data_IF_417941651592
#
_entry.id   IF_417941651592
#
_cell.length_a   1.000
_cell.length_b   1.000
_cell.length_c   1.000
_cell.angle_alpha   90.00
_cell.angle_beta   90.00
_cell.angle_gamma   90.00
#
_symmetry.space_group_name_H-M   'P 1'
#
loop_
_entity.id
_entity.type
_entity.pdbx_description
1 polymer ?
#
# COMPACT_ATOMS: atom_id res chain seq x y z
N UNK A 1 44.14 40.41 17.88
CA UNK A 1 45.19 39.48 17.54
C UNK A 1 43.93 37.79 17.40
N UNK A 2 44.95 37.26 16.03
CA UNK A 2 44.15 35.51 16.60
C UNK A 2 44.04 34.90 17.32
N UNK A 3 43.33 33.79 17.68
CA UNK A 3 43.64 33.02 19.08
C UNK A 3 44.75 32.20 18.89
N UNK A 4 45.22 31.57 17.08
CA UNK A 4 45.20 30.11 16.90
C UNK A 4 46.62 30.86 15.43
N UNK A 5 47.45 31.04 15.37
CA UNK A 5 48.12 31.22 14.09
C UNK A 5 48.35 30.15 12.92
N UNK A 6 48.83 30.42 11.87
CA UNK A 6 48.25 29.76 10.42
C UNK A 6 49.02 28.32 10.73
N UNK A 7 50.67 28.39 11.42
CA UNK A 7 51.42 27.38 10.96
C UNK A 7 50.81 26.78 12.61
N UNK A 8 50.26 27.04 13.51
CA UNK A 8 49.57 26.28 14.50
C UNK A 8 48.69 25.38 14.51
N UNK A 9 47.77 26.13 13.23
CA UNK A 9 46.63 25.19 12.85
C UNK A 9 47.19 24.50 11.66
N UNK A 10 48.23 24.61 10.82
CA UNK A 10 48.60 23.78 9.95
C UNK A 10 49.44 22.59 10.54
N UNK A 11 50.26 22.65 11.62
CA UNK A 11 50.99 21.66 12.24
C UNK A 11 49.90 20.50 12.93
N UNK A 12 48.60 21.28 13.18
CA UNK A 12 47.54 20.30 14.08
C UNK A 12 46.70 18.77 12.82
N UNK A 13 46.69 20.22 11.32
CA UNK A 13 46.13 19.44 10.60
C UNK A 13 47.01 18.25 9.85
N UNK A 14 48.15 18.57 9.90
CA UNK A 14 49.40 17.47 9.68
C UNK A 14 49.16 16.36 10.82
N UNK A 15 49.36 16.44 12.14
CA UNK A 15 49.27 15.12 12.73
C UNK A 15 47.81 14.72 12.50
N UNK A 16 46.64 15.42 12.10
CA UNK A 16 45.87 14.66 11.67
C UNK A 16 45.67 13.31 10.82
N UNK A 17 46.42 14.63 9.84
CA UNK A 17 46.70 13.23 8.87
C UNK A 17 47.70 12.19 8.48
N UNK A 18 48.79 12.55 9.65
CA UNK A 18 49.71 11.42 9.53
C UNK A 18 49.22 10.46 10.52
N UNK A 19 47.84 10.36 11.10
CA UNK A 19 47.17 9.45 11.70
C UNK A 19 47.72 9.59 13.39
N UNK A 20 47.80 10.67 13.44
CA UNK A 20 48.47 10.44 15.48
C UNK A 20 47.16 10.60 16.23
N UNK A 21 45.99 11.00 15.91
CA UNK A 21 44.97 10.57 16.68
C UNK A 21 43.44 11.24 16.31
N UNK A 22 42.19 10.90 17.07
CA UNK A 22 41.10 11.89 16.24
C UNK A 22 40.87 13.17 16.83
N UNK A 23 39.75 13.66 16.35
CA UNK A 23 39.66 15.28 16.51
C UNK A 23 39.76 15.93 18.35
N UNK A 24 38.57 14.89 19.04
CA UNK A 24 38.65 14.86 20.14
C UNK A 24 40.36 14.73 21.13
N UNK A 25 41.13 13.97 20.44
CA UNK A 25 42.73 13.46 21.30
C UNK A 25 43.50 15.01 20.88
N UNK A 26 42.94 15.30 19.22
CA UNK A 26 44.35 16.45 19.25
C UNK A 26 43.92 17.71 19.87
N UNK A 27 42.46 17.88 20.19
CA UNK A 27 42.25 19.21 20.85
C UNK A 27 42.59 18.93 22.12
N UNK A 28 42.92 17.85 23.13
CA UNK A 28 42.79 17.93 24.22
C UNK A 28 44.78 17.83 24.42
N UNK A 29 45.74 17.85 23.11
CA UNK A 29 46.98 17.20 23.42
C UNK A 29 46.79 19.08 23.27
N UNK A 30 46.39 19.77 22.21
CA UNK A 30 46.94 20.97 22.02
C UNK A 30 45.89 22.17 22.08
N UNK A 31 45.31 22.04 23.61
CA UNK A 31 44.63 22.34 24.32
C UNK A 31 43.70 23.59 23.62
N UNK A 32 42.91 22.97 22.25
CA UNK A 32 42.07 23.50 21.68
C UNK A 32 40.20 23.38 22.78
N UNK A 33 39.88 24.43 22.41
CA UNK A 33 38.22 24.30 23.60
C UNK A 33 37.32 23.08 22.96
N UNK A 34 37.47 23.10 21.62
CA UNK A 34 36.68 22.13 21.33
C UNK A 34 36.93 21.52 20.37
N UNK A 35 37.05 19.83 19.65
CA UNK A 35 37.37 19.04 18.67
C UNK A 35 37.01 19.57 17.22
N UNK A 36 35.36 20.37 17.69
CA UNK A 36 34.36 20.43 16.08
C UNK A 36 36.02 21.83 15.29
N UNK A 37 36.50 22.86 16.55
CA UNK A 37 37.05 23.22 15.76
C UNK A 37 38.67 23.04 14.86
N UNK A 38 39.18 21.90 15.20
CA UNK A 38 40.21 20.80 14.66
C UNK A 38 39.45 20.15 13.14
N UNK A 39 38.26 19.65 13.12
CA UNK A 39 37.42 19.03 12.74
C UNK A 39 37.38 20.36 10.96
N UNK A 40 37.11 21.60 11.65
CA UNK A 40 37.08 22.55 10.33
C UNK A 40 37.91 22.85 9.95
N UNK A 41 39.04 22.82 11.01
CA UNK A 41 40.69 23.40 10.04
C UNK A 41 40.88 22.09 9.08
N UNK A 42 41.10 20.93 9.66
CA UNK A 42 40.75 19.67 8.91
C UNK A 42 40.31 19.78 7.22
N UNK A 43 38.91 20.19 7.15
CA UNK A 43 37.86 20.18 6.22
C UNK A 43 38.29 21.01 5.24
N UNK A 44 38.53 21.98 6.02
CA UNK A 44 39.17 23.61 5.19
C UNK A 44 40.29 23.71 4.41
N UNK A 45 41.44 22.33 5.05
CA UNK A 45 42.60 21.98 4.22
C UNK A 45 42.54 21.18 2.80
N UNK A 46 42.03 20.08 3.53
CA UNK A 46 41.63 18.99 2.40
C UNK A 46 40.76 19.76 1.17
N UNK A 47 39.97 20.41 1.14
CA UNK A 47 39.03 21.11 0.12
C UNK A 47 39.98 22.48 -0.09
N UNK A 48 40.42 23.12 -0.06
CA UNK A 48 41.86 24.76 -0.18
C UNK A 48 43.28 24.53 -0.03
N UNK A 49 43.26 22.92 0.64
CA UNK A 49 44.77 23.14 0.79
C UNK A 49 45.39 24.21 1.79
N UNK A 50 46.27 24.88 1.76
CA UNK A 50 46.74 25.89 2.90
C UNK A 50 46.10 26.80 2.74
N UNK A 51 45.79 27.44 2.02
CA UNK A 51 44.96 28.89 1.93
C UNK A 51 43.30 28.56 2.52
N UNK A 52 42.68 27.66 2.85
CA UNK A 52 41.70 27.22 3.77
C UNK A 52 41.88 27.36 4.92
N UNK A 53 43.31 27.76 5.65
CA UNK A 53 44.07 28.25 7.04
C UNK A 53 44.25 28.87 7.31
N UNK A 54 44.53 29.78 6.27
CA UNK A 54 44.68 31.53 6.16
C UNK A 54 43.38 32.42 6.35
N UNK A 55 43.80 33.24 7.24
CA UNK A 55 42.35 34.38 7.85
C UNK A 55 43.19 35.49 6.39
N UNK A 56 41.66 35.29 5.91
CA UNK A 56 41.64 36.66 4.89
C UNK A 56 41.06 37.77 5.65
N UNK A 57 42.07 38.43 5.36
CA UNK A 57 42.13 39.96 6.14
C UNK A 57 40.87 41.28 5.43
N UNK A 58 40.14 40.55 4.42
CA UNK A 58 39.12 41.45 3.91
C UNK A 58 37.91 40.95 3.65
N UNK A 59 36.44 41.94 4.23
CA UNK A 59 35.25 41.18 4.57
C UNK A 59 34.61 41.43 2.97
N UNK A 60 34.56 40.02 2.14
CA UNK A 60 33.98 40.13 0.58
C UNK A 60 32.53 40.41 1.46
N UNK A 61 31.87 41.43 0.30
CA UNK A 61 30.53 42.11 0.23
C UNK A 61 29.99 41.24 -0.48
N UNK A 62 28.63 40.07 -0.36
CA UNK A 62 28.25 39.17 -1.55
C UNK A 62 27.14 40.38 -1.99
N UNK A 63 26.48 40.50 -3.32
CA UNK A 63 25.53 41.13 -3.82
C UNK A 63 24.63 40.51 -3.48
N UNK A 64 23.43 40.97 -3.22
CA UNK A 64 21.80 40.70 -3.52
C UNK A 64 21.79 39.40 -4.05
N UNK A 65 21.60 39.41 -5.61
CA UNK A 65 21.94 38.32 -6.89
C UNK A 65 22.91 37.18 -6.09
N UNK A 66 23.91 37.29 -5.61
CA UNK A 66 24.70 36.48 -5.41
C UNK A 66 24.07 35.31 -4.02
N UNK A 67 23.77 36.51 -3.20
CA UNK A 67 22.78 35.46 -2.55
C UNK A 67 21.65 34.41 -2.75
N UNK A 68 21.30 35.37 -3.84
CA UNK A 68 20.00 34.42 -3.69
C UNK A 68 20.28 33.15 -4.85
N UNK A 69 21.17 33.31 -6.11
CA UNK A 69 21.84 32.19 -6.48
C UNK A 69 22.34 31.04 -5.55
N UNK A 70 22.49 31.29 -4.38
CA UNK A 70 23.29 30.29 -3.39
C UNK A 70 21.84 29.49 -2.50
N UNK A 71 20.99 30.24 -2.45
CA UNK A 71 19.53 30.17 -1.91
C UNK A 71 19.26 28.83 -2.64
N UNK A 72 18.83 29.65 -3.81
CA UNK A 72 18.09 28.98 -5.24
C UNK A 72 18.98 27.35 -5.47
N UNK A 73 20.12 27.38 -5.50
CA UNK A 73 21.18 26.40 -5.56
C UNK A 73 20.94 25.56 -4.62
N UNK A 74 20.83 26.08 -3.11
CA UNK A 74 20.53 25.25 -2.08
C UNK A 74 19.11 24.44 -2.22
N UNK A 75 18.24 25.20 -2.73
CA UNK A 75 16.63 24.78 -2.91
C UNK A 75 16.43 23.74 -4.08
N UNK A 76 17.11 23.56 -4.92
CA UNK A 76 17.07 23.08 -6.37
C UNK A 76 17.55 21.59 -6.30
N UNK A 77 18.69 21.69 -5.16
CA UNK A 77 20.11 20.21 -5.81
C UNK A 77 19.76 20.14 -4.03
N UNK A 78 20.30 18.46 -3.67
CA UNK A 78 20.46 17.76 -2.66
C UNK A 78 21.66 18.22 -1.83
N UNK A 79 22.57 19.39 -2.10
CA UNK A 79 23.01 19.39 -1.35
C UNK A 79 23.38 20.12 0.26
N UNK A 80 24.09 19.78 0.79
CA UNK A 80 23.82 20.52 2.24
C UNK A 80 24.68 21.66 2.20
N UNK A 81 24.65 22.54 3.13
CA UNK A 81 24.79 24.12 3.27
C UNK A 81 26.40 24.34 2.66
N UNK A 82 27.17 23.14 3.07
CA UNK A 82 28.68 23.08 3.15
C UNK A 82 29.40 22.63 1.88
N UNK A 83 28.33 22.21 1.44
CA UNK A 83 28.72 21.62 0.03
C UNK A 83 28.14 22.87 -0.82
N UNK A 84 27.47 23.41 -0.80
CA UNK A 84 27.22 24.81 -1.75
C UNK A 84 28.06 25.69 -1.66
N UNK A 85 28.47 25.82 -0.08
CA UNK A 85 29.12 27.02 0.44
C UNK A 85 31.14 26.52 -0.51
N UNK A 86 31.03 25.07 -0.27
CA UNK A 86 32.28 24.57 -0.78
C UNK A 86 32.13 24.83 -2.75
N UNK A 87 31.19 24.85 -3.51
CA UNK A 87 30.89 25.00 -4.96
C UNK A 87 31.15 26.44 -4.98
N UNK A 88 30.74 27.58 -4.02
CA UNK A 88 30.86 28.43 -3.93
C UNK A 88 31.83 29.43 -3.73
N UNK A 89 32.72 28.51 -3.33
CA UNK A 89 34.06 28.91 -2.89
C UNK A 89 34.08 29.62 -1.32
N UNK A 90 32.94 29.36 -0.95
CA UNK A 90 33.00 30.29 0.73
C UNK A 90 33.17 29.24 1.73
N UNK A 91 34.31 29.45 2.13
CA UNK A 91 34.69 29.24 3.31
C UNK A 91 33.79 28.71 4.59
N UNK A 92 32.84 29.59 4.73
CA UNK A 92 31.70 29.85 6.16
C UNK A 92 30.41 29.43 5.50
N UNK A 93 30.12 27.90 5.97
CA UNK A 93 28.75 27.49 6.07
C UNK A 93 27.64 28.03 6.30
N UNK A 94 28.01 28.54 7.53
CA UNK A 94 26.82 29.25 8.46
C UNK A 94 26.36 30.45 8.27
N UNK A 95 27.24 31.08 7.08
CA UNK A 95 26.98 32.63 6.22
C UNK A 95 25.47 31.99 5.47
N UNK A 96 25.33 31.32 4.47
CA UNK A 96 24.49 30.55 3.43
C UNK A 96 23.29 30.33 4.83
N UNK A 97 23.35 29.61 5.85
CA UNK A 97 22.62 29.60 6.94
C UNK A 97 21.45 30.61 6.99
N UNK A 98 22.41 31.72 7.45
CA UNK A 98 22.31 33.05 7.96
C UNK A 98 21.18 34.05 6.86
N UNK A 99 22.07 33.88 5.30
CA UNK A 99 21.12 34.67 4.38
C UNK A 99 19.70 33.81 3.79
N UNK A 100 19.88 32.05 4.26
CA UNK A 100 18.35 30.98 3.83
C UNK A 100 17.35 31.96 5.05
N UNK A 101 17.87 31.95 6.33
CA UNK A 101 16.93 32.49 7.25
C UNK A 101 16.41 33.86 7.31
N UNK A 102 17.33 34.80 6.78
CA UNK A 102 16.71 36.11 6.40
C UNK A 102 15.96 36.17 5.28
N UNK A 103 16.07 35.43 4.01
CA UNK A 103 15.02 35.21 3.06
C UNK A 103 14.00 34.29 3.46
N UNK A 104 14.27 33.42 3.84
CA UNK A 104 12.46 32.97 5.05
C UNK A 104 11.64 33.78 5.54
N UNK A 105 12.30 34.74 6.72
CA UNK A 105 11.81 35.51 7.48
C UNK A 105 11.59 36.89 6.88
N UNK A 106 11.70 37.65 5.53
CA UNK A 106 11.72 38.70 5.05
C UNK A 106 11.77 38.52 3.45
N UNK A 107 12.17 37.38 2.87
CA UNK A 107 11.88 37.30 1.27
C UNK A 107 13.38 38.18 0.89
N UNK A 108 12.92 38.56 -0.35
CA UNK A 108 14.21 39.57 -0.73
C UNK A 108 15.18 40.81 -0.04
N UNK A 109 13.93 41.18 0.74
CA UNK A 109 14.60 42.82 1.68
C UNK A 109 14.97 41.93 2.84
N UNK A 110 15.18 40.50 3.11
CA UNK A 110 16.04 40.03 4.41
C UNK A 110 17.25 40.06 3.97
N UNK A 111 17.69 40.19 2.59
CA UNK A 111 19.16 39.81 1.89
C UNK A 111 20.14 41.05 1.40
N UNK A 112 18.95 42.42 1.74
CA UNK A 112 19.89 43.74 1.45
C UNK A 112 19.72 44.67 2.46
N UNK A 113 19.82 44.04 3.76
CA UNK A 113 19.84 45.06 4.86
C UNK A 113 21.72 44.57 5.14
N UNK A 114 21.96 46.31 5.27
CA UNK A 114 23.55 46.29 5.86
C UNK A 114 23.30 46.38 7.23
N UNK A 115 24.53 45.87 8.18
CA UNK A 115 24.58 46.04 9.22
C UNK A 115 24.89 47.18 9.71
N UNK A 116 24.46 48.32 10.17
CA UNK A 116 25.18 49.24 10.94
C UNK A 116 23.83 49.86 11.94
N UNK A 117 23.97 51.04 12.45
CA UNK A 117 23.61 52.36 13.63
C UNK A 117 22.82 53.04 12.34
N UNK A 118 21.47 53.25 12.78
CA UNK A 118 20.60 54.29 11.45
C UNK A 118 21.25 55.52 11.77
N UNK A 119 22.15 56.22 10.56
CA UNK A 119 22.57 57.91 10.51
C UNK A 119 21.70 58.73 11.65
N UNK A 120 21.78 58.94 12.38
CA UNK A 120 21.07 60.30 13.53
C UNK A 120 21.68 61.71 13.02
N UNK A 121 20.77 61.80 11.96
CA UNK A 121 20.40 63.51 11.13
C UNK A 121 19.69 63.58 10.10
N UNK A 122 18.68 64.54 10.77
CA UNK A 122 17.13 65.15 9.89
C UNK A 122 17.80 65.68 8.28
N UNK A 123 17.76 65.34 7.18
CA UNK A 123 17.76 65.53 5.71
C UNK A 123 16.61 66.43 5.57
N UNK A 124 16.92 67.62 5.18
CA UNK A 124 15.94 68.43 4.68
C UNK A 124 15.01 68.25 3.61
N UNK A 125 13.60 68.61 3.84
CA UNK A 125 12.96 69.00 2.13
C UNK A 125 13.63 69.30 1.60
N UNK A 126 13.57 68.63 0.37
CA UNK A 126 14.01 69.04 -1.10
C UNK A 126 12.61 69.11 -1.93
N UNK A 127 12.64 69.76 -2.46
CA UNK A 127 10.91 70.22 -3.40
C UNK A 127 11.30 69.39 -4.53
N UNK A 128 10.45 68.96 -5.85
CA UNK A 128 9.93 67.95 -6.34
C UNK A 128 11.23 67.80 -7.50
N UNK A 129 11.50 67.25 -8.18
CA UNK A 129 12.33 67.13 -9.63
C UNK A 129 11.41 65.95 -9.99
N UNK A 130 10.96 66.33 -11.19
CA UNK A 130 11.13 65.26 -12.65
C UNK A 130 10.67 63.80 -12.65
N UNK A 131 9.36 63.64 -12.87
CA UNK A 131 8.97 62.46 -13.53
C UNK A 131 10.01 61.70 -14.60
N UNK A 132 10.53 60.58 -14.05
CA UNK A 132 10.87 59.51 -14.70
C UNK A 132 10.19 58.51 -15.16
N UNK A 133 9.35 58.28 -15.51
CA UNK A 133 8.34 57.59 -16.31
C UNK A 133 9.81 55.98 -16.48
N UNK A 134 10.10 55.30 -15.88
CA UNK A 134 10.91 54.15 -16.19
C UNK A 134 10.38 53.81 -17.20
N UNK A 135 10.42 53.42 -18.27
CA UNK A 135 10.49 52.23 -18.63
C UNK A 135 10.55 50.77 -18.70
N UNK A 136 9.60 50.35 -18.28
CA UNK A 136 9.56 48.28 -18.03
C UNK A 136 10.38 48.07 -19.39
N UNK A 137 11.36 47.69 -18.91
CA UNK A 137 12.04 47.15 -19.83
C UNK A 137 10.44 45.78 -20.90
N UNK A 138 11.23 46.41 -22.24
CA UNK A 138 9.93 45.11 -22.90
C UNK A 138 9.94 43.83 -22.43
N UNK A 139 11.10 43.05 -22.31
CA UNK A 139 11.15 42.32 -21.60
C UNK A 139 10.65 41.70 -20.17
N UNK A 140 10.41 42.73 -19.04
CA UNK A 140 9.81 42.55 -17.87
C UNK A 140 8.20 42.99 -18.24
N UNK A 141 7.61 43.01 -19.44
CA UNK A 141 6.13 43.40 -19.50
C UNK A 141 5.84 41.74 -20.22
N UNK A 142 6.99 41.56 -20.96
CA UNK A 142 7.03 39.98 -20.84
C UNK A 142 6.58 39.30 -20.25
N UNK A 143 7.81 39.06 -19.51
CA UNK A 143 7.55 38.14 -18.31
C UNK A 143 6.42 38.21 -17.41
N UNK A 144 6.03 39.46 -17.16
CA UNK A 144 4.78 39.69 -16.03
C UNK A 144 3.31 38.87 -16.92
N UNK A 145 3.56 38.71 -18.42
CA UNK A 145 2.63 38.38 -19.46
C UNK A 145 2.45 36.88 -19.16
N UNK A 146 3.83 36.82 -18.74
CA UNK A 146 4.30 34.78 -18.78
C UNK A 146 3.66 34.49 -17.83
N UNK A 147 3.68 35.32 -16.38
CA UNK A 147 3.56 34.93 -15.36
C UNK A 147 2.32 34.82 -15.06
N UNK A 148 1.63 35.87 -15.32
CA UNK A 148 0.05 36.21 -15.36
C UNK A 148 -0.85 34.75 -16.15
N UNK A 149 -0.34 34.18 -17.02
CA UNK A 149 -0.35 33.21 -18.15
C UNK A 149 -0.35 32.09 -17.21
N UNK A 150 1.00 31.94 -16.49
CA UNK A 150 0.89 30.36 -15.85
C UNK A 150 0.34 30.76 -14.53
N UNK A 151 0.38 31.77 -13.73
CA UNK A 151 -0.94 31.78 -12.51
C UNK A 151 -2.77 31.33 -12.82
N UNK A 152 -2.81 31.71 -14.46
CA UNK A 152 -3.75 31.55 -14.99
C UNK A 152 -3.80 30.27 -15.09
N UNK A 153 -2.97 29.21 -15.38
CA UNK A 153 -3.60 28.08 -16.09
C UNK A 153 -3.28 27.14 -14.76
N UNK A 154 -2.15 27.58 -13.83
CA UNK A 154 -2.55 26.54 -12.16
C UNK A 154 -3.42 27.37 -11.61
N UNK A 155 -4.40 28.18 -11.48
CA UNK A 155 -5.57 28.52 -11.15
C UNK A 155 -6.79 27.69 -11.91
N UNK A 156 -6.53 27.34 -13.02
CA UNK A 156 -7.41 26.39 -14.05
C UNK A 156 -7.31 24.87 -13.05
N UNK A 157 -6.06 24.74 -13.22
CA UNK A 157 -5.81 23.01 -12.82
C UNK A 157 -6.15 22.79 -11.45
N UNK A 158 -5.84 23.88 -10.34
CA UNK A 158 -6.32 23.20 -8.92
C UNK A 158 -7.74 23.63 -8.61
N UNK A 159 -8.74 24.27 -9.74
CA UNK A 159 -9.93 24.38 -9.72
C UNK A 159 -10.34 22.82 -10.39
N UNK A 160 -9.87 22.70 -11.35
CA UNK A 160 -10.38 21.03 -11.74
C UNK A 160 -10.11 20.11 -10.75
N UNK A 161 -8.64 20.13 -10.43
CA UNK A 161 -8.51 19.15 -9.13
C UNK A 161 -9.29 18.76 -8.02
N UNK A 162 -9.93 20.36 -7.63
CA UNK A 162 -10.65 20.33 -6.44
C UNK A 162 -12.11 19.93 -7.12
N UNK A 163 -12.43 19.77 -7.90
CA UNK A 163 -13.55 18.75 -8.44
C UNK A 163 -13.64 17.32 -8.64
N UNK A 164 -12.57 17.05 -8.71
CA UNK A 164 -11.77 15.43 -9.17
C UNK A 164 -12.37 14.82 -7.54
N UNK A 165 -11.93 15.92 -6.58
CA UNK A 165 -11.38 15.47 -5.41
C UNK A 165 -12.82 14.97 -4.71
N UNK A 166 -13.78 16.75 -5.30
CA UNK A 166 -14.95 16.34 -4.48
C UNK A 166 -15.70 15.30 -5.28
N UNK A 167 -15.76 14.77 -6.58
CA UNK A 167 -16.65 13.90 -7.32
C UNK A 167 -15.92 12.83 -6.90
N UNK A 168 -14.74 12.44 -6.57
CA UNK A 168 -13.87 11.23 -5.82
C UNK A 168 -14.44 10.96 -4.33
N UNK A 169 -15.07 11.87 -3.54
CA UNK A 169 -15.39 12.12 -2.28
C UNK A 169 -16.97 11.10 -2.02
N UNK A 170 -17.57 11.56 -3.65
CA UNK A 170 -19.41 11.44 -3.79
C UNK A 170 -19.01 9.64 -4.48
N UNK A 171 -18.02 9.19 -4.95
CA UNK A 171 -17.91 7.87 -5.35
C UNK A 171 -18.21 7.88 -6.57
N UNK A 172 -18.02 8.92 -7.35
CA UNK A 172 -18.36 9.38 -9.23
C UNK A 172 -17.46 9.29 -9.72
N UNK A 173 -17.38 8.40 -10.89
CA UNK A 173 -16.38 8.11 -11.95
C UNK A 173 -15.46 9.45 -12.15
N UNK A 174 -14.03 9.24 -12.07
CA UNK A 174 -13.53 10.64 -11.82
C UNK A 174 -12.45 10.39 -13.54
N UNK A 175 -12.24 9.47 -13.73
CA UNK A 175 -11.48 9.35 -14.90
C UNK A 175 -11.90 9.08 -16.10
N UNK A 176 -13.19 8.94 -16.29
CA UNK A 176 -13.89 8.73 -17.92
C UNK A 176 -13.86 10.49 -18.42
N UNK A 177 -13.97 10.41 -20.26
CA UNK A 177 -13.91 11.46 -21.02
C UNK A 177 -15.41 11.90 -20.45
N UNK A 178 -16.45 11.65 -20.13
CA UNK A 178 -18.09 11.72 -19.73
C UNK A 178 -18.00 12.73 -18.36
N UNK A 179 -17.22 11.86 -17.59
CA UNK A 179 -16.48 12.87 -16.26
C UNK A 179 -16.11 14.18 -16.26
N UNK A 180 -15.40 14.06 -17.29
CA UNK A 180 -14.16 15.01 -17.19
C UNK A 180 -14.93 16.42 -17.55
N UNK A 181 -15.82 15.63 -19.24
CA UNK A 181 -16.25 16.99 -19.61
C UNK A 181 -17.57 17.53 -18.51
N UNK A 182 -18.02 16.74 -18.06
CA UNK A 182 -18.82 17.24 -16.71
C UNK A 182 -18.10 17.97 -15.93
N UNK A 183 -17.07 17.69 -15.32
CA UNK A 183 -16.17 18.65 -14.68
C UNK A 183 -15.88 20.15 -15.60
N UNK A 184 -15.48 20.17 -16.64
CA UNK A 184 -15.24 21.17 -17.48
C UNK A 184 -16.83 22.47 -17.44
N UNK A 185 -17.83 21.33 -17.79
CA UNK A 185 -18.97 22.54 -17.72
C UNK A 185 -19.40 23.22 -16.15
N UNK A 186 -18.86 22.41 -15.48
CA UNK A 186 -18.72 22.70 -13.81
C UNK A 186 -18.11 24.21 -13.97
N UNK A 187 -17.33 24.01 -14.29
CA UNK A 187 -16.18 25.58 -14.44
C UNK A 187 -16.10 26.77 -15.09
N UNK A 188 -17.19 26.07 -16.52
CA UNK A 188 -17.53 27.39 -16.87
C UNK A 188 -17.86 28.61 -16.98
N UNK A 189 -18.33 28.49 -15.70
CA UNK A 189 -18.85 29.77 -14.70
C UNK A 189 -17.99 30.65 -14.65
N UNK A 190 -16.64 30.29 -14.05
CA UNK A 190 -15.33 30.70 -14.00
C UNK A 190 -14.27 31.37 -14.65
N UNK A 191 -14.23 29.76 -15.81
CA UNK A 191 -13.11 29.96 -16.81
C UNK A 191 -13.70 29.85 -18.22
N UNK A 192 -12.91 30.22 -19.30
CA UNK A 192 -13.28 30.36 -21.01
C UNK A 192 -12.89 28.78 -21.05
N UNK A 193 -14.16 28.63 -21.92
CA UNK A 193 -13.54 26.96 -22.32
C UNK A 193 -12.46 26.73 -23.43
N UNK A 194 -11.75 28.26 -24.28
CA UNK A 194 -10.82 27.54 -24.53
C UNK A 194 -9.89 27.60 -24.11
N UNK A 195 -9.56 28.43 -22.52
CA UNK A 195 -8.62 28.12 -21.59
C UNK A 195 -8.36 26.74 -21.14
N UNK A 196 -9.87 26.13 -20.81
CA UNK A 196 -10.11 24.49 -20.09
C UNK A 196 -9.69 23.73 -20.41
N UNK A 197 -9.91 23.79 -22.12
CA UNK A 197 -9.60 23.13 -22.84
C UNK A 197 -7.53 22.67 -23.13
N UNK A 198 -7.47 23.62 -23.32
CA UNK A 198 -5.85 24.60 -23.37
C UNK A 198 -4.97 23.57 -22.67
N UNK A 199 -5.60 24.21 -21.18
CA UNK A 199 -4.74 23.75 -20.10
C UNK A 199 -4.92 22.19 -19.67
N UNK A 200 -6.23 21.85 -19.67
CA UNK A 200 -6.42 20.04 -19.88
C UNK A 200 -5.79 19.51 -20.81
N UNK A 201 -5.33 19.89 -21.69
CA UNK A 201 -5.40 19.38 -23.18
C UNK A 201 -6.33 18.03 -23.91
N UNK A 202 -7.51 19.01 -23.59
CA UNK A 202 -8.61 17.84 -23.52
C UNK A 202 -9.34 18.56 -25.15
N UNK A 203 -9.21 17.51 -26.28
CA UNK A 203 -9.90 17.95 -27.39
C UNK A 203 -11.27 18.41 -26.92
N UNK A 204 -11.37 19.49 -28.16
CA UNK A 204 -12.77 20.22 -28.08
C UNK A 204 -13.72 19.33 -28.87
N UNK A 205 -13.36 18.70 -29.82
CA UNK A 205 -14.85 17.86 -30.36
C UNK A 205 -14.84 16.56 -29.04
N UNK A 206 -14.30 16.04 -28.75
CA UNK A 206 -14.39 15.38 -27.52
C UNK A 206 -15.66 16.15 -26.44
N UNK A 207 -15.15 17.16 -25.78
CA UNK A 207 -16.02 17.54 -25.06
C UNK A 207 -17.55 18.04 -25.49
N UNK A 208 -17.38 18.69 -26.95
CA UNK A 208 -18.63 18.62 -27.53
C UNK A 208 -19.31 17.26 -28.13
N UNK A 209 -18.89 16.07 -28.13
CA UNK A 209 -19.55 14.67 -28.05
C UNK A 209 -20.37 14.35 -26.70
N UNK A 210 -19.63 14.68 -25.69
CA UNK A 210 -20.47 14.66 -24.47
C UNK A 210 -21.04 15.50 -24.02
N UNK A 211 -21.60 16.30 -24.10
CA UNK A 211 -21.39 17.77 -23.36
C UNK A 211 -23.33 17.33 -24.37
N UNK A 212 -24.05 17.04 -25.87
CA UNK A 212 -24.76 16.97 -26.54
C UNK A 212 -26.01 15.95 -25.81
N UNK A 213 -24.85 15.01 -24.85
CA UNK A 213 -24.90 13.33 -24.28
C UNK A 213 -25.23 13.33 -23.01
N UNK A 214 -25.05 14.61 -22.00
CA UNK A 214 -25.27 14.71 -20.83
C UNK A 214 -26.52 14.37 -20.03
N UNK A 215 -27.80 14.65 -20.87
CA UNK A 215 -29.09 14.64 -20.39
C UNK A 215 -29.57 12.90 -20.94
N UNK A 216 -28.57 12.44 -21.41
CA UNK A 216 -28.90 10.69 -22.00
C UNK A 216 -29.41 10.05 -20.38
N UNK A 217 -30.45 9.30 -20.63
CA UNK A 217 -30.51 8.13 -19.61
C UNK A 217 -29.80 7.28 -19.54
N UNK A 218 -28.96 7.06 -18.56
CA UNK A 218 -28.25 5.72 -18.47
C UNK A 218 -28.87 4.44 -18.31
N UNK A 219 -28.46 3.91 -19.58
CA UNK A 219 -29.49 2.46 -20.19
C UNK A 219 -29.38 1.60 -19.32
N UNK A 220 -28.04 1.68 -18.63
CA UNK A 220 -27.25 0.18 -17.84
C UNK A 220 -27.43 0.75 -16.39
N UNK A 221 -28.85 1.46 -16.00
CA UNK A 221 -28.43 1.81 -14.83
C UNK A 221 -28.82 0.96 -13.17
N UNK A 222 -30.07 -0.32 -13.64
CA UNK A 222 -30.39 -1.02 -13.63
C UNK A 222 -29.28 -1.97 -13.08
N UNK A 223 -28.64 -2.52 -14.04
CA UNK A 223 -27.73 -3.37 -13.81
C UNK A 223 -26.45 -2.66 -12.98
N UNK A 224 -25.94 -1.36 -12.93
CA UNK A 224 -25.25 -1.17 -12.29
C UNK A 224 -25.74 -1.16 -10.81
N UNK A 225 -26.98 -0.71 -10.45
CA UNK A 225 -27.30 -0.74 -9.18
C UNK A 225 -27.40 -1.79 -8.68
N UNK A 226 -27.60 -3.15 -9.14
CA UNK A 226 -27.81 -4.84 -9.15
C UNK A 226 -26.45 -5.12 -8.80
N UNK A 227 -25.42 -4.90 -9.42
CA UNK A 227 -24.09 -4.99 -9.25
C UNK A 227 -23.66 -4.56 -8.15
N UNK A 228 -23.90 -3.29 -7.89
CA UNK A 228 -23.42 -2.85 -6.66
C UNK A 228 -24.30 -3.88 -5.03
N UNK A 229 -24.91 -4.10 -5.31
CA UNK A 229 -26.20 -4.96 -4.11
C UNK A 229 -25.59 -6.12 -4.63
N UNK A 230 -24.97 -7.01 -5.62
CA UNK A 230 -23.74 -8.00 -5.74
C UNK A 230 -22.87 -8.23 -5.15
N UNK A 231 -22.24 -6.66 -4.94
CA UNK A 231 -20.87 -6.44 -4.86
C UNK A 231 -20.90 -6.20 -2.65
N UNK A 232 -21.87 -5.91 -2.54
CA UNK A 232 -22.08 -5.55 -0.88
C UNK A 232 -22.35 -6.95 -0.50
N UNK A 233 -22.52 -8.09 -1.02
CA UNK A 233 -22.93 -9.58 -0.42
C UNK A 233 -21.69 -10.45 -0.77
N UNK A 234 -21.18 -10.05 -2.12
CA UNK A 234 -20.06 -10.88 -2.45
C UNK A 234 -18.53 -9.79 -2.45
N UNK A 235 -18.36 -9.28 -1.91
CA UNK A 235 -17.24 -8.55 -1.96
C UNK A 235 -15.53 -9.44 -2.49
N UNK A 236 -15.95 -10.50 -2.52
CA UNK A 236 -14.81 -11.39 -3.94
C UNK A 236 -14.90 -11.36 -4.95
N UNK A 237 -15.91 -11.33 -5.74
CA UNK A 237 -16.43 -11.35 -6.70
C UNK A 237 -16.43 -10.50 -8.26
N UNK A 238 -15.29 -11.24 -8.96
CA UNK A 238 -15.01 -11.10 -9.98
C UNK A 238 -16.08 -11.06 -11.23
N UNK A 239 -15.83 -10.35 -12.58
CA UNK A 239 -16.54 -9.73 -13.63
C UNK A 239 -17.36 -11.73 -13.97
N UNK A 240 -16.51 -12.76 -13.96
CA UNK A 240 -17.64 -13.64 -14.39
C UNK A 240 -18.61 -14.26 -13.08
N UNK A 241 -18.30 -13.97 -11.92
CA UNK A 241 -19.28 -14.67 -10.95
C UNK A 241 -20.38 -13.44 -10.78
N UNK A 242 -19.76 -12.04 -11.07
CA UNK A 242 -20.98 -11.47 -11.25
C UNK A 242 -22.19 -11.26 -12.21
N UNK A 243 -21.44 -11.96 -13.62
CA UNK A 243 -22.73 -11.83 -14.44
C UNK A 243 -23.04 -13.06 -13.99
N UNK A 244 -22.75 -14.11 -13.69
CA UNK A 244 -23.76 -15.20 -13.09
C UNK A 244 -24.72 -14.86 -12.25
N UNK A 245 -23.98 -14.10 -10.99
CA UNK A 245 -24.93 -13.76 -9.85
C UNK A 245 -26.16 -13.20 -10.24
N UNK A 246 -26.01 -12.46 -11.56
CA UNK A 246 -26.85 -11.12 -12.07
C UNK A 246 -27.94 -12.60 -13.04
N UNK A 247 -27.44 -13.23 -13.50
CA UNK A 247 -28.53 -14.05 -14.42
C UNK A 247 -28.93 -14.86 -13.35
N UNK A 248 -28.68 -15.15 -11.95
CA UNK A 248 -29.53 -15.88 -11.22
C UNK A 248 -31.19 -14.74 -10.69
N UNK A 249 -30.41 -13.88 -10.84
CA UNK A 249 -31.05 -12.22 -10.90
C UNK A 249 -32.34 -12.20 -11.77
N UNK A 250 -32.00 -13.30 -12.82
CA UNK A 250 -33.14 -12.50 -14.22
C UNK A 250 -32.54 -11.41 -14.71
N UNK A 251 -31.07 -11.24 -14.84
CA UNK A 251 -30.87 -10.22 -15.92
C UNK A 251 -29.94 -11.12 -17.20
N UNK A 252 -30.38 -11.09 -18.02
CA UNK A 252 -29.78 -11.42 -19.07
C UNK A 252 -28.60 -10.93 -19.89
N UNK A 253 -27.45 -10.69 -19.48
CA UNK A 253 -26.32 -9.83 -19.45
C UNK A 253 -25.09 -10.66 -19.94
N UNK A 254 -24.52 -9.97 -20.83
CA UNK A 254 -23.50 -10.58 -21.52
C UNK A 254 -21.84 -10.19 -20.55
N UNK A 255 -20.91 -10.96 -20.29
CA UNK A 255 -19.66 -11.11 -19.99
C UNK A 255 -18.83 -9.79 -19.84
N UNK A 256 -18.78 -9.56 -21.14
CA UNK A 256 -18.50 -8.24 -21.56
C UNK A 256 -18.85 -6.90 -21.30
N UNK A 257 -19.86 -6.45 -21.26
CA UNK A 257 -21.05 -5.72 -20.52
C UNK A 257 -20.30 -5.69 -19.06
N UNK A 258 -20.82 -6.53 -18.06
CA UNK A 258 -20.28 -6.68 -16.80
C UNK A 258 -18.99 -6.14 -16.63
N UNK A 259 -17.86 -6.66 -17.66
CA UNK A 259 -16.52 -6.23 -17.65
C UNK A 259 -16.17 -4.72 -17.78
N UNK A 260 -16.97 -4.40 -19.07
CA UNK A 260 -17.39 -2.92 -19.07
C UNK A 260 -17.74 -1.87 -17.75
N UNK A 261 -18.99 -2.08 -17.07
CA UNK A 261 -19.29 -1.56 -16.08
C UNK A 261 -18.57 -1.99 -14.78
N UNK A 262 -17.97 -2.91 -14.62
CA UNK A 262 -17.14 -3.08 -12.92
C UNK A 262 -15.74 -2.06 -13.74
N UNK A 263 -15.31 -1.71 -14.60
CA UNK A 263 -14.31 -0.42 -15.01
C UNK A 263 -15.15 0.94 -15.09
N UNK A 264 -16.38 0.72 -15.31
CA UNK A 264 -16.67 2.23 -15.13
C UNK A 264 -17.16 2.84 -13.60
N UNK A 265 -17.69 1.73 -12.84
CA UNK A 265 -18.02 1.77 -11.23
C UNK A 265 -17.03 1.45 -10.45
N UNK A 266 -15.34 1.05 -11.08
CA UNK A 266 -14.08 1.30 -10.51
C UNK A 266 -14.23 0.11 -9.01
N UNK A 267 -15.08 -1.01 -9.48
CA UNK A 267 -14.54 -2.29 -8.38
C UNK A 267 -13.47 -2.83 -8.55
N UNK A 268 -12.86 -3.14 -7.79
CA UNK A 268 -11.67 -3.55 -7.26
C UNK A 268 -11.54 -4.35 -6.28
N UNK A 269 -10.86 -5.98 -6.89
CA UNK A 269 -10.83 -6.93 -5.93
C UNK A 269 -9.19 -6.72 -5.62
N UNK A 270 -9.22 -6.09 -4.24
CA UNK A 270 -7.66 -6.09 -3.63
C UNK A 270 -7.22 -7.39 -2.80
N UNK A 271 -8.27 -8.30 -2.68
CA UNK A 271 -7.70 -9.12 -1.50
C UNK A 271 -6.96 -10.43 -2.08
N UNK A 272 -6.84 -10.88 -3.16
CA UNK A 272 -5.79 -11.62 -4.10
C UNK A 272 -4.48 -11.08 -4.10
N UNK A 273 -4.14 -10.27 -3.91
CA UNK A 273 -2.81 -9.26 -4.32
C UNK A 273 -1.32 -9.71 -3.34
N UNK A 274 -1.88 -10.49 -2.47
CA UNK A 274 -0.62 -10.66 -1.21
C UNK A 274 -0.30 -12.28 -0.87
N UNK A 275 1.50 -12.15 -1.38
CA UNK A 275 1.75 -13.38 -1.61
C UNK A 275 1.99 -13.78 -0.02
N UNK A 276 1.85 -14.92 0.59
CA UNK A 276 1.93 -15.30 1.92
C UNK A 276 2.97 -16.95 1.81
N UNK A 277 3.86 -16.37 3.21
CA UNK A 277 4.89 -17.34 3.27
C UNK A 277 4.10 -18.93 4.08
N UNK A 278 4.38 -20.27 3.95
CA UNK A 278 4.48 -21.21 4.36
C UNK A 278 4.46 -21.52 5.53
N UNK A 279 3.77 -22.27 6.22
CA UNK A 279 3.84 -22.96 7.34
C UNK A 279 4.28 -24.33 7.69
N UNK A 280 4.79 -25.51 8.43
CA UNK A 280 4.91 -26.27 8.48
C UNK A 280 4.94 -27.23 9.86
N UNK A 281 3.73 -27.91 10.17
CA UNK A 281 3.61 -28.87 11.77
C UNK A 281 4.23 -30.00 11.67
N UNK A 282 5.43 -30.38 10.95
CA UNK A 282 6.09 -31.75 10.93
C UNK A 282 7.14 -32.08 12.28
N UNK A 283 6.89 -33.08 13.17
CA UNK A 283 7.21 -33.23 14.21
C UNK A 283 8.03 -34.37 14.40
N UNK A 284 8.28 -35.31 12.97
CA UNK A 284 8.89 -36.59 13.51
C UNK A 284 8.08 -37.59 12.95
N UNK A 285 8.72 -38.71 12.85
CA UNK A 285 7.72 -40.27 12.43
C UNK A 285 7.25 -40.77 14.04
N UNK A 286 6.12 -40.16 14.43
CA UNK A 286 5.66 -40.56 15.45
C UNK A 286 4.33 -41.54 15.31
N UNK A 287 4.22 -42.09 14.38
CA UNK A 287 3.23 -43.81 14.15
C UNK A 287 3.39 -44.28 12.79
N UNK A 288 2.12 -44.77 12.61
CA UNK A 288 1.81 -45.38 11.20
C UNK A 288 1.52 -44.89 9.77
N UNK A 289 2.48 -44.77 8.72
CA UNK A 289 1.75 -44.43 7.45
C UNK A 289 0.36 -45.19 6.48
N UNK A 290 -0.61 -44.83 6.50
CA UNK A 290 -1.54 -45.35 5.31
C UNK A 290 -0.63 -44.78 4.12
N UNK A 291 -1.11 -45.71 3.11
CA UNK A 291 -0.66 -45.60 1.71
C UNK A 291 -1.76 -44.48 0.88
N UNK A 292 -1.11 -43.62 -0.01
CA UNK A 292 -2.33 -42.76 -0.81
C UNK A 292 -2.93 -43.52 -1.79
N UNK A 293 -4.11 -43.35 -1.46
CA UNK A 293 -5.37 -43.71 -2.14
C UNK A 293 -6.04 -42.60 -3.42
N UNK A 294 -6.17 -41.79 -2.86
CA UNK A 294 -6.79 -40.82 -3.97
C UNK A 294 -5.59 -40.46 -5.20
N UNK A 295 -4.20 -40.69 -4.88
CA UNK A 295 -3.60 -40.74 -6.15
C UNK A 295 -3.72 -39.13 -6.92
N UNK A 296 -4.29 -37.92 -6.05
CA UNK A 296 -4.71 -36.86 -6.54
C UNK A 296 -5.95 -36.51 -7.19
N UNK A 297 -6.55 -37.88 -7.78
CA UNK A 297 -8.18 -38.17 -7.83
C UNK A 297 -8.94 -37.36 -7.06
N UNK A 298 -9.07 -35.87 -7.17
CA UNK A 298 -9.92 -35.29 -6.71
C UNK A 298 -11.19 -35.26 -6.91
N UNK A 299 -11.45 -35.28 -8.11
CA UNK A 299 -12.53 -35.22 -8.35
C UNK A 299 -13.64 -37.01 -8.34
N UNK A 300 -14.84 -36.42 -7.31
CA UNK A 300 -15.52 -38.10 -7.61
C UNK A 300 -17.04 -37.12 -7.94
N UNK A 301 -17.69 -38.18 -8.74
CA UNK A 301 -19.29 -38.38 -8.73
C UNK A 301 -20.12 -38.35 -7.80
N UNK A 302 -19.60 -38.98 -6.69
CA UNK A 302 -20.19 -39.77 -5.72
C UNK A 302 -20.25 -38.87 -4.47
N UNK A 303 -21.05 -38.27 -4.01
CA UNK A 303 -21.29 -37.43 -2.76
C UNK A 303 -21.01 -38.43 -1.87
N UNK A 304 -20.19 -37.55 -0.81
CA UNK A 304 -20.01 -37.87 0.66
C UNK A 304 -18.79 -39.88 0.60
N UNK A 305 -18.56 -39.59 -0.71
CA UNK A 305 -17.44 -40.64 -0.83
C UNK A 305 -15.94 -40.54 -0.78
N UNK A 306 -15.52 -39.04 -0.94
CA UNK A 306 -13.96 -38.58 -0.61
C UNK A 306 -13.68 -37.48 0.27
N UNK A 307 -13.59 -37.71 1.17
CA UNK A 307 -13.41 -36.73 2.07
C UNK A 307 -12.10 -36.18 2.47
N UNK A 308 -11.28 -35.02 2.89
CA UNK A 308 -10.22 -34.41 2.83
C UNK A 308 -10.36 -33.54 3.98
N UNK A 309 -9.11 -34.02 4.71
CA UNK A 309 -9.15 -32.81 6.18
C UNK A 309 -7.48 -32.47 6.36
N UNK A 310 -7.50 -31.36 7.02
CA UNK A 310 -6.02 -30.53 7.69
C UNK A 310 -6.33 -29.59 8.25
N UNK A 311 -5.09 -29.42 8.85
CA UNK A 311 -5.32 -28.73 10.23
C UNK A 311 -4.38 -27.40 9.50
N UNK A 312 -5.38 -25.82 10.01
CA UNK A 312 -4.32 -24.48 9.31
C UNK A 312 -4.17 -23.95 10.69
N UNK A 313 -3.20 -22.81 10.84
CA UNK A 313 -3.06 -21.90 11.68
C UNK A 313 -3.17 -20.23 11.45
N UNK A 314 -3.78 -19.95 11.94
CA UNK A 314 -4.16 -18.59 11.95
C UNK A 314 -3.82 -17.46 13.31
N UNK A 315 -3.06 -16.50 13.13
CA UNK A 315 -2.83 -15.37 14.30
C UNK A 315 -3.67 -14.21 14.67
N UNK A 316 -4.04 -13.94 16.04
CA UNK A 316 -4.50 -12.64 16.35
C UNK A 316 -3.81 -12.40 17.73
N UNK A 317 -4.41 -10.92 17.91
CA UNK A 317 -3.61 -10.06 18.62
C UNK A 317 -4.10 -9.90 19.88
N UNK A 318 -4.18 -10.54 20.92
CA UNK A 318 -4.39 -9.79 22.49
C UNK A 318 -3.65 -8.77 23.21
N UNK A 319 -4.44 -7.68 23.22
CA UNK A 319 -3.47 -6.38 23.87
C UNK A 319 -4.01 -6.68 25.38
N UNK A 320 -2.78 -6.68 26.56
CA UNK A 320 -3.14 -6.77 27.65
C UNK A 320 -3.71 -5.80 28.65
N UNK A 321 -3.52 -5.75 29.42
CA UNK A 321 -3.98 -4.51 30.72
C UNK A 321 -3.12 -3.36 30.79
N UNK A 322 -1.37 -4.20 30.62
CA UNK A 322 -0.52 -3.45 30.65
C UNK A 322 0.14 -2.67 28.87
N UNK A 323 -0.92 -2.97 28.11
CA UNK A 323 -1.16 -2.72 26.75
C UNK A 323 0.19 -3.37 26.02
N UNK A 324 0.44 -4.24 26.50
CA UNK A 324 1.33 -4.83 25.53
C UNK A 324 0.52 -5.81 24.51
N UNK A 325 1.03 -6.00 23.09
CA UNK A 325 0.23 -6.69 22.15
C UNK A 325 0.89 -7.95 22.45
N UNK A 326 0.12 -9.41 22.63
CA UNK A 326 1.02 -10.67 22.36
C UNK A 326 0.07 -11.27 21.43
N UNK A 327 0.69 -12.20 20.43
CA UNK A 327 0.06 -12.54 19.31
C UNK A 327 -0.38 -14.04 19.74
N UNK A 328 -1.51 -14.66 20.07
CA UNK A 328 -1.74 -15.82 20.00
C UNK A 328 -2.09 -16.09 18.80
N UNK A 329 -2.47 -17.75 18.91
CA UNK A 329 -2.81 -18.57 17.65
C UNK A 329 -3.99 -19.11 18.06
N UNK A 330 -5.18 -19.81 16.67
CA UNK A 330 -5.95 -20.19 15.84
C UNK A 330 -5.74 -21.13 15.38
N UNK A 331 -6.68 -22.22 15.43
CA UNK A 331 -6.25 -23.69 14.68
C UNK A 331 -7.81 -24.07 14.15
N UNK A 332 -7.39 -24.12 12.63
CA UNK A 332 -8.79 -24.70 12.51
C UNK A 332 -8.31 -26.36 11.40
N UNK A 333 -9.43 -27.13 11.99
CA UNK A 333 -9.41 -28.21 11.18
C UNK A 333 -11.06 -28.67 10.52
N UNK A 334 -11.04 -28.75 9.32
CA UNK A 334 -12.36 -29.03 8.66
C UNK A 334 -12.44 -30.31 7.99
N UNK A 335 -13.34 -31.11 7.52
CA UNK A 335 -13.68 -31.86 6.82
C UNK A 335 -14.33 -31.66 5.66
N UNK A 336 -13.59 -31.30 4.33
CA UNK A 336 -14.40 -31.43 3.41
C UNK A 336 -14.28 -32.57 2.34
N UNK A 337 -16.07 -32.82 1.82
CA UNK A 337 -16.35 -33.76 0.79
C UNK A 337 -16.19 -33.03 -0.64
N UNK A 338 -14.71 -33.94 -1.53
CA UNK A 338 -14.07 -33.90 -2.77
C UNK A 338 -15.09 -33.49 -3.72
N UNK A 339 -16.55 -33.83 -3.78
CA UNK A 339 -17.32 -33.93 -4.70
C UNK A 339 -17.56 -32.60 -4.79
N UNK A 340 -18.09 -31.54 -3.97
CA UNK A 340 -18.85 -30.67 -4.42
C UNK A 340 -18.11 -29.37 -3.55
N UNK A 341 -16.69 -30.19 -2.66
CA UNK A 341 -16.12 -29.26 -1.86
C UNK A 341 -17.24 -28.09 -0.76
N UNK A 342 -17.50 -28.99 0.18
CA UNK A 342 -18.54 -28.46 1.44
C UNK A 342 -17.88 -29.22 2.44
N UNK A 343 -18.14 -28.04 3.28
CA UNK A 343 -17.21 -28.31 4.90
C UNK A 343 -18.46 -29.27 5.23
N UNK A 344 -18.18 -30.31 5.55
CA UNK A 344 -19.11 -31.40 6.71
C UNK A 344 -18.72 -30.65 7.94
N UNK A 345 -18.00 -31.38 8.55
CA UNK A 345 -17.25 -30.60 9.52
C UNK A 345 -16.17 -29.72 9.87
N UNK A 346 -16.37 -29.01 11.04
CA UNK A 346 -14.85 -28.47 11.67
C UNK A 346 -15.06 -28.13 13.17
N UNK A 347 -13.73 -27.94 13.64
CA UNK A 347 -13.15 -27.74 14.91
C UNK A 347 -12.41 -26.94 14.76
N UNK A 348 -12.60 -25.76 15.57
CA UNK A 348 -11.89 -24.68 16.20
C UNK A 348 -11.16 -24.47 17.50
N UNK A 349 -9.97 -24.03 17.34
CA UNK A 349 -9.17 -24.27 18.66
C UNK A 349 -7.78 -23.57 18.91
N UNK A 350 -7.63 -23.28 20.33
CA UNK A 350 -6.56 -22.88 20.46
C UNK A 350 -5.04 -23.27 20.46
N UNK A 351 -5.29 -24.65 20.94
CA UNK A 351 -3.69 -25.69 20.52
C UNK A 351 -4.41 -26.77 19.61
N UNK A 352 -2.98 -27.09 18.95
CA UNK A 352 -2.97 -28.38 18.84
C UNK A 352 -3.63 -29.48 19.78
N UNK A 353 -5.28 -30.09 19.82
CA UNK A 353 -5.63 -31.16 20.21
C UNK A 353 -6.39 -32.18 19.02
N UNK A 354 -5.78 -33.12 19.70
CA UNK A 354 -6.23 -34.44 19.06
C UNK A 354 -7.60 -34.78 19.64
N UNK A 355 -8.38 -34.42 20.70
CA UNK A 355 -9.56 -35.04 21.04
C UNK A 355 -10.39 -34.12 20.23
N UNK A 356 -10.22 -32.90 19.69
CA UNK A 356 -11.44 -31.87 18.98
C UNK A 356 -11.21 -32.46 17.66
N UNK A 357 -10.07 -32.80 17.10
CA UNK A 357 -10.12 -33.57 15.64
C UNK A 357 -11.04 -34.67 15.60
N UNK A 358 -10.92 -35.59 16.49
CA UNK A 358 -11.31 -36.69 16.63
C UNK A 358 -13.33 -36.42 17.07
N UNK A 359 -13.38 -35.08 17.84
CA UNK A 359 -14.67 -35.10 17.67
C UNK A 359 -15.65 -34.69 15.94
N UNK A 360 -14.79 -34.05 15.40
CA UNK A 360 -15.01 -33.35 14.03
C UNK A 360 -15.05 -34.25 13.17
N UNK A 361 -14.13 -35.70 13.11
CA UNK A 361 -14.13 -36.36 12.25
C UNK A 361 -15.38 -37.49 12.70
N UNK A 362 -15.70 -37.24 14.37
CA UNK A 362 -17.63 -38.18 14.37
C UNK A 362 -18.33 -37.77 13.62
N UNK A 363 -18.13 -36.21 13.81
CA UNK A 363 -19.31 -35.76 13.26
C UNK A 363 -19.01 -35.70 11.35
N UNK A 364 -18.36 -35.53 10.90
CA UNK A 364 -17.83 -35.77 9.19
C UNK A 364 -18.44 -37.50 8.96
N UNK A 365 -18.24 -38.98 9.90
CA UNK A 365 -18.35 -39.89 9.66
C UNK A 365 -20.02 -40.34 9.50
N UNK A 366 -21.00 -39.32 10.68
CA UNK A 366 -22.11 -39.48 10.43
C UNK A 366 -23.03 -38.52 9.73
N UNK A 367 -22.22 -37.41 9.20
CA UNK A 367 -22.83 -37.19 7.81
C UNK A 367 -22.85 -37.68 6.67
N UNK A 368 -21.63 -38.35 6.90
CA UNK A 368 -21.10 -39.28 5.30
C UNK A 368 -21.87 -40.53 5.23
N UNK A 369 -22.37 -40.99 6.53
CA UNK A 369 -23.19 -42.24 6.82
C UNK A 369 -24.05 -42.92 5.67
N UNK A 370 -24.79 -42.33 4.72
CA UNK A 370 -25.41 -42.22 3.96
C UNK A 370 -24.56 -42.72 2.49
N UNK A 371 -23.51 -43.06 2.49
CA UNK A 371 -22.98 -42.79 1.04
C UNK A 371 -23.26 -44.65 0.84
N UNK A 372 -23.35 -45.02 -0.14
CA UNK A 372 -23.96 -46.47 -0.61
C UNK A 372 -22.46 -47.39 -0.66
N UNK A 373 -21.20 -46.33 -1.13
CA UNK A 373 -19.94 -46.72 -1.72
C UNK A 373 -18.89 -46.65 -0.70
N UNK A 374 -17.67 -47.33 -0.53
CA UNK A 374 -16.74 -47.41 0.05
C UNK A 374 -16.41 -45.78 0.32
N UNK A 375 -16.00 -45.06 1.44
CA UNK A 375 -15.81 -43.74 2.20
C UNK A 375 -14.27 -43.97 1.54
N UNK A 376 -13.79 -42.93 1.51
CA UNK A 376 -12.10 -42.53 1.94
C UNK A 376 -11.77 -41.29 2.39
N UNK A 377 -11.27 -41.51 3.83
CA UNK A 377 -10.80 -40.36 4.25
C UNK A 377 -9.34 -39.66 3.98
N UNK A 378 -9.22 -38.67 3.47
CA UNK A 378 -7.85 -38.38 3.22
C UNK A 378 -7.02 -37.23 3.79
N UNK A 379 -6.07 -37.05 4.45
CA UNK A 379 -5.33 -36.21 5.36
C UNK A 379 -3.94 -36.18 4.66
N UNK A 380 -3.00 -35.12 5.54
CA UNK A 380 -1.63 -35.28 5.58
C UNK A 380 -1.17 -36.17 6.66
N UNK A 381 0.64 -36.31 6.66
CA UNK A 381 0.76 -36.83 7.45
C UNK A 381 1.05 -36.16 8.79
N UNK A 382 0.46 -35.54 9.19
CA UNK A 382 0.18 -35.33 10.59
C UNK A 382 -0.05 -36.12 11.39
N UNK A 383 0.68 -35.96 12.62
CA UNK A 383 0.81 -36.78 13.67
C UNK A 383 -0.67 -37.30 14.11
N UNK A 384 -1.68 -36.50 14.32
CA UNK A 384 -2.84 -36.33 15.01
C UNK A 384 -3.89 -37.60 14.17
N UNK A 385 -3.44 -37.63 12.87
CA UNK A 385 -3.60 -38.57 11.83
C UNK A 385 -3.38 -40.14 11.93
N UNK A 386 -1.98 -40.19 12.27
CA UNK A 386 -1.17 -41.50 12.78
C UNK A 386 -1.54 -41.57 14.08
N UNK A 387 -2.51 -41.01 14.84
CA UNK A 387 -2.64 -41.62 16.18
C UNK A 387 -3.51 -43.07 15.82
N UNK A 388 -3.41 -44.23 17.40
CA UNK A 388 -4.56 -45.20 17.26
C UNK A 388 -5.97 -44.99 17.01
N UNK A 389 -6.36 -43.45 17.97
CA UNK A 389 -7.11 -43.41 18.42
C UNK A 389 -8.06 -42.91 16.73
N UNK A 390 -7.30 -42.17 15.94
CA UNK A 390 -7.83 -41.91 14.71
C UNK A 390 -7.97 -42.70 13.67
N UNK A 391 -7.25 -43.97 13.84
CA UNK A 391 -7.34 -45.08 12.82
C UNK A 391 -8.36 -45.65 13.16
N UNK A 392 -8.30 -46.33 14.45
CA UNK A 392 -9.44 -47.47 14.55
C UNK A 392 -10.87 -46.66 14.38
N UNK A 393 -11.12 -45.49 14.96
CA UNK A 393 -12.26 -44.81 14.69
C UNK A 393 -12.27 -45.42 13.29
N UNK A 394 -11.62 -44.91 12.32
CA UNK A 394 -11.79 -45.47 10.84
C UNK A 394 -12.41 -46.21 10.65
N UNK A 395 -11.98 -47.33 11.01
CA UNK A 395 -11.39 -48.92 10.64
C UNK A 395 -13.24 -49.34 11.62
N UNK A 396 -13.23 -49.44 12.27
CA UNK A 396 -14.59 -49.55 13.12
C UNK A 396 -15.80 -49.18 12.17
N UNK A 397 -15.71 -47.76 11.22
CA UNK A 397 -16.61 -47.53 10.52
C UNK A 397 -16.42 -48.07 8.92
N UNK A 398 -15.29 -48.50 8.78
CA UNK A 398 -15.32 -49.29 7.23
C UNK A 398 -14.64 -48.32 6.54
N UNK A 399 -13.90 -47.22 6.94
CA UNK A 399 -13.49 -46.29 6.14
C UNK A 399 -11.78 -46.19 5.67
N UNK A 400 -11.78 -46.14 4.63
CA UNK A 400 -10.54 -46.14 4.06
C UNK A 400 -9.67 -44.78 4.45
N UNK A 401 -8.42 -45.09 5.18
CA UNK A 401 -7.72 -44.08 5.03
C UNK A 401 -6.62 -44.02 4.44
N UNK A 402 -6.61 -42.15 3.75
CA UNK A 402 -5.64 -42.02 2.93
C UNK A 402 -4.59 -41.45 3.14
N UNK A 403 -3.14 -41.12 3.41
CA UNK A 403 -2.65 -40.02 3.40
C UNK A 403 -1.73 -39.59 2.58
N UNK A 404 -1.41 -38.15 2.18
CA UNK A 404 -0.43 -38.17 1.13
C UNK A 404 0.74 -38.42 1.65
N UNK A 405 1.99 -37.94 0.26
CA UNK A 405 2.95 -38.13 0.63
C UNK A 405 3.95 -37.03 1.32
N UNK A 406 4.77 -37.38 2.43
CA UNK A 406 5.78 -36.66 2.80
C UNK A 406 6.31 -35.19 2.02
N UNK A 407 6.12 -33.90 2.11
CA UNK A 407 6.76 -32.95 1.50
C UNK A 407 5.98 -32.63 -0.02
N UNK A 408 4.88 -33.53 0.00
CA UNK A 408 4.11 -33.03 -1.29
C UNK A 408 2.61 -32.92 -0.93
N UNK A 409 2.28 -31.57 -1.24
CA UNK A 409 1.57 -30.53 -1.11
C UNK A 409 0.21 -30.94 -2.21
N UNK A 410 0.80 -31.39 -3.47
CA UNK A 410 0.27 -32.05 -4.30
C UNK A 410 -0.59 -32.94 -4.24
N UNK A 411 -0.64 -33.25 -3.00
CA UNK A 411 -1.55 -34.98 -2.56
C UNK A 411 -2.43 -34.48 -1.90
N UNK A 412 -1.76 -33.60 -1.39
CA UNK A 412 -3.82 -32.23 -0.29
C UNK A 412 -4.16 -31.59 -1.03
N UNK A 413 -3.82 -31.12 -2.37
CA UNK A 413 -4.38 -29.67 -3.05
C UNK A 413 -5.70 -28.73 -3.06
N UNK A 414 -6.68 -30.14 -2.82
CA UNK A 414 -8.13 -29.21 -2.80
C UNK A 414 -7.93 -28.57 -1.40
N UNK A 415 -7.34 -29.09 -0.19
CA UNK A 415 -7.65 -28.64 1.39
C UNK A 415 -6.67 -27.20 1.50
N UNK A 416 -5.32 -27.07 0.22
CA UNK A 416 -4.58 -25.93 -0.10
C UNK A 416 -5.26 -25.12 -0.46
N UNK A 417 -5.83 -25.06 -1.18
CA UNK A 417 -6.75 -24.71 -2.10
C UNK A 417 -8.02 -23.95 -1.53
N UNK A 418 -9.03 -24.45 -0.57
CA UNK A 418 -9.31 -24.05 0.67
C UNK A 418 -8.87 -22.93 1.86
N UNK A 419 -7.66 -23.23 1.91
CA UNK A 419 -7.29 -22.10 3.23
C UNK A 419 -6.64 -21.72 2.64
N UNK A 420 -6.11 -21.30 1.42
CA UNK A 420 -5.74 -19.80 0.63
C UNK A 420 -6.96 -18.85 0.32
N UNK A 421 -7.91 -20.06 -0.31
CA UNK A 421 -9.32 -18.81 -0.23
C UNK A 421 -9.64 -18.44 0.74
N UNK A 422 -9.82 -18.95 2.04
CA UNK A 422 -10.17 -18.19 3.05
C UNK A 422 -9.32 -17.61 3.95
N UNK A 423 -8.43 -17.48 3.75
CA UNK A 423 -6.96 -16.87 4.15
C UNK A 423 -7.12 -15.53 3.21
N UNK A 424 -7.20 -15.66 2.28
CA UNK A 424 -7.37 -14.28 1.65
C UNK A 424 -8.31 -13.43 1.84
N UNK A 425 -9.26 -13.84 1.73
CA UNK A 425 -10.75 -13.65 2.04
C UNK A 425 -11.17 -12.72 2.85
N UNK A 426 -10.52 -13.43 4.53
CA UNK A 426 -11.09 -13.16 5.66
C UNK A 426 -10.00 -12.70 6.21
N UNK A 427 -8.92 -12.99 6.25
CA UNK A 427 -7.87 -12.99 7.40
C UNK A 427 -6.73 -12.01 7.19
N UNK A 428 -6.32 -11.97 6.12
CA UNK A 428 -4.90 -10.87 4.95
C UNK A 428 -5.82 -9.64 4.82
N UNK A 429 -5.18 -8.78 5.77
CA UNK A 429 -5.34 -7.19 5.45
C UNK A 429 -6.67 -7.22 6.52
N UNK A 430 -6.69 -7.73 7.45
CA UNK A 430 -7.14 -7.72 8.94
C UNK A 430 -6.63 -8.19 9.97
N UNK A 431 -6.75 -7.18 10.87
CA UNK A 431 -6.57 -7.67 12.07
C UNK A 431 -7.01 -8.09 13.15
N UNK A 432 -7.42 -9.41 13.84
CA UNK A 432 -8.07 -9.56 14.43
C UNK A 432 -7.63 -9.65 16.07
N UNK A 433 -8.40 -9.30 17.06
CA UNK A 433 -7.77 -8.80 18.27
C UNK A 433 -8.34 -9.80 19.68
N UNK A 434 -9.27 -10.51 18.88
CA UNK A 434 -9.47 -11.71 20.46
C UNK A 434 -9.72 -12.99 19.37
N UNK A 435 -9.83 -14.20 19.83
CA UNK A 435 -10.42 -15.42 19.93
C UNK A 435 -11.64 -15.54 19.43
N UNK A 436 -12.48 -14.73 19.80
CA UNK A 436 -14.23 -15.01 20.03
C UNK A 436 -14.29 -14.44 18.08
N UNK A 437 -13.49 -13.47 18.12
CA UNK A 437 -13.72 -12.46 16.72
C UNK A 437 -13.41 -13.15 15.63
N UNK A 438 -12.10 -13.74 15.60
CA UNK A 438 -11.57 -14.77 14.50
C UNK A 438 -12.28 -15.67 14.66
N UNK A 439 -12.87 -16.44 15.61
CA UNK A 439 -13.60 -17.84 15.39
C UNK A 439 -15.07 -16.99 14.35
N UNK A 440 -15.71 -16.37 15.02
CA UNK A 440 -16.97 -15.89 14.62
C UNK A 440 -16.78 -15.27 12.96
N UNK A 441 -15.85 -15.04 12.33
CA UNK A 441 -15.47 -14.86 11.07
C UNK A 441 -15.44 -16.08 10.51
N UNK A 442 -14.63 -16.64 10.87
CA UNK A 442 -14.28 -17.92 9.82
C UNK A 442 -15.59 -18.86 10.34
N UNK A 443 -16.16 -19.17 11.17
CA UNK A 443 -17.64 -19.34 11.36
C UNK A 443 -18.52 -18.75 10.38
N UNK A 444 -18.61 -17.83 10.33
CA UNK A 444 -19.30 -16.95 9.28
C UNK A 444 -18.97 -17.22 7.77
N UNK A 445 -17.96 -17.17 7.51
CA UNK A 445 -17.12 -17.41 5.96
C UNK A 445 -17.46 -19.08 5.56
N UNK A 446 -17.63 -19.97 6.41
CA UNK A 446 -18.06 -21.33 6.42
C UNK A 446 -19.38 -21.97 5.85
N UNK A 447 -20.11 -20.74 6.85
CA UNK A 447 -21.65 -20.87 6.65
C UNK A 447 -21.67 -20.03 4.90
N UNK A 448 -21.26 -18.50 4.39
CA UNK A 448 -21.19 -18.23 3.38
C UNK A 448 -20.71 -19.23 1.99
N UNK A 449 -19.34 -19.50 2.53
CA UNK A 449 -18.93 -20.55 1.39
C UNK A 449 -19.75 -21.92 0.61
N UNK A 450 -20.28 -22.64 1.89
CA UNK A 450 -21.02 -23.88 1.59
C UNK A 450 -22.34 -23.07 0.89
N UNK A 451 -22.84 -22.63 1.45
CA UNK A 451 -24.44 -22.11 1.06
C UNK A 451 -24.59 -20.80 0.20
N UNK A 452 -23.78 -19.85 -0.08
CA UNK A 452 -23.83 -18.70 -1.01
C UNK A 452 -22.82 -18.09 -2.48
N UNK A 453 -21.70 -19.07 -1.78
CA UNK A 453 -20.09 -18.99 -2.42
C UNK A 453 -20.64 -19.83 -3.98
N UNK A 454 -20.97 -19.35 -4.78
CA UNK A 454 -20.67 -19.82 -6.52
C UNK A 454 -19.46 -20.16 -6.96
N UNK A 455 -19.12 -21.30 -7.40
CA UNK A 455 -18.67 -22.11 -7.66
C UNK A 455 -18.14 -22.25 -9.44
N UNK A 456 -17.62 -21.93 -10.26
CA UNK A 456 -17.03 -22.22 -11.58
C UNK A 456 -17.46 -23.81 -12.12
N UNK A 457 -16.04 -24.50 -11.24
CA UNK A 457 -16.51 -25.74 -11.30
C UNK A 457 -18.00 -26.43 -10.66
N UNK A 458 -19.06 -25.90 -10.14
CA UNK A 458 -19.79 -26.54 -9.65
C UNK A 458 -20.88 -25.86 -10.64
N UNK A 459 -20.71 -25.11 -11.74
CA UNK A 459 -21.64 -24.76 -13.07
C UNK A 459 -22.41 -23.30 -12.30
N UNK A 460 -21.16 -22.82 -11.10
CA UNK A 460 -21.46 -21.56 -10.54
C UNK A 460 -22.90 -21.63 -9.23
N UNK A 461 -22.94 -22.66 -9.19
CA UNK A 461 -23.99 -23.39 -7.87
C UNK A 461 -22.65 -23.42 -6.14
N UNK A 462 -23.47 -22.93 -5.38
CA UNK A 462 -22.65 -23.18 -3.97
C UNK A 462 -22.53 -24.65 -3.70
N UNK A 463 -21.57 -25.10 -2.85
CA UNK A 463 -21.57 -26.34 -2.42
C UNK A 463 -22.66 -27.12 -2.10
N UNK A 464 -23.09 -26.67 -1.25
CA UNK A 464 -24.64 -26.82 -0.95
C UNK A 464 -25.70 -27.25 -1.68
N UNK A 465 -25.84 -26.17 -2.87
CA UNK A 465 -26.52 -25.68 -3.80
C UNK A 465 -26.45 -27.30 -4.59
N UNK A 466 -25.10 -27.43 -5.33
CA UNK A 466 -24.88 -28.31 -6.14
C UNK A 466 -25.23 -29.86 -5.55
N UNK A 467 -24.72 -30.20 -4.57
CA UNK A 467 -25.23 -31.36 -4.03
C UNK A 467 -26.33 -31.68 -3.91
N UNK A 468 -27.55 -30.81 -3.51
CA UNK A 468 -29.11 -30.63 -3.53
C UNK A 468 -29.13 -30.92 -4.74
N UNK A 469 -28.78 -29.99 -6.34
CA UNK A 469 -29.14 -30.63 -7.67
C UNK A 469 -28.83 -31.31 -8.19
N UNK A 470 -27.49 -32.27 -7.72
CA UNK A 470 -27.23 -33.48 -7.88
C UNK A 470 -28.01 -34.67 -7.66
N UNK A 471 -28.54 -34.39 -6.39
CA UNK A 471 -29.42 -35.40 -5.37
C UNK A 471 -30.93 -35.65 -6.33
N UNK A 472 -30.94 -34.40 -6.60
CA UNK A 472 -32.47 -34.68 -7.31
C UNK A 472 -32.54 -34.72 -8.85
N UNK A 473 -30.96 -34.78 -9.52
CA UNK A 473 -31.06 -35.07 -10.58
C UNK A 473 -30.85 -36.81 -11.17
N UNK A 474 -30.42 -37.48 -9.62
CA UNK A 474 -30.06 -38.85 -9.63
C UNK A 474 -31.21 -39.72 -9.21
N UNK A 475 -32.95 -39.20 -9.21
CA UNK A 475 -33.92 -39.84 -8.72
C UNK A 475 -34.93 -39.26 -10.05
#
# INVERSE_FOLDING_TARGET
MSKYTFEFKFKIVQEYLSGEGGYAFLAKKHNVKDGNQIHRWVNSYREFGEEGLLRKRQNKKYSVQFKLSAIELYQTTEMSYREVANSLGINNAPLIVNWMRHYRDAGIDGLSKSKGRPPIMNEKKANPATSNKSKTSSTDQERIKELEKQVRTLKIQNAFFKRIEEAAKTGSPTKTNESIARIIVSLRGQFKLVELLNTLNFPKATYMYWQKRFNRKNVDQTIEDEMLKIRQQHKDYGYLRITQELRHRGFLVNKKKVQRLIRKLDIRVETYTRKSRKYSSYKGKVGTVAKNLIRRRFSTTISHQKITTDTTEFKYFKTDTSGIVQTKKLYLNPFIDMFNSEVLSYRIYRKPNASMVLEGLEEAITITNNCPYRRTFHSDQGWIYQMRAYTDKLETNHIFQSMSRKGNCLDNALMESFFSQLKQEIFYGKNYHSFKELKSAIDNYIQYYNNERIKRKLNYLSPVEFRKASQIMAY
#
